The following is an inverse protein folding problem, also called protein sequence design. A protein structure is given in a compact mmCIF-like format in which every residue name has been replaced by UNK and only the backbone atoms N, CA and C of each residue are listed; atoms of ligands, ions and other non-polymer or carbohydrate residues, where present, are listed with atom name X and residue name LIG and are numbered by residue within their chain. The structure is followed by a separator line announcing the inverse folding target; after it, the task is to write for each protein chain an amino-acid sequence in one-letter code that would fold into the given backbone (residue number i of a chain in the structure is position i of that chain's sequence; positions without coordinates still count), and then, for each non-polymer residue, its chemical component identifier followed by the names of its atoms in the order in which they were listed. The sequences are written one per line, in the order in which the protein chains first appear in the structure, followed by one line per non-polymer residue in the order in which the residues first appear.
data_IF_416676601595
#
_entry.id   IF_416676601595
#
_cell.length_a   1.000
_cell.length_b   1.000
_cell.length_c   1.000
_cell.angle_alpha   90.00
_cell.angle_beta   90.00
_cell.angle_gamma   90.00
#
_symmetry.space_group_name_H-M   'P 1'
#
loop_
_entity.id
_entity.type
_entity.pdbx_description
1 polymer ?
#
# COMPACT_ATOMS: atom_id res chain seq x y z
N UNK A 1 -49.72 -2.26 -3.01
CA UNK A 1 -48.96 -3.43 -2.21
C UNK A 1 -47.53 -3.25 -3.05
N UNK A 2 -46.18 -2.76 -2.59
CA UNK A 2 -45.67 -2.27 -3.56
C UNK A 2 -44.49 -3.06 -2.85
N UNK A 3 -44.59 -4.14 -2.76
CA UNK A 3 -43.51 -5.36 -2.10
C UNK A 3 -42.34 -6.20 -2.99
N UNK A 4 -41.08 -5.74 -3.01
CA UNK A 4 -40.38 -7.39 -2.56
C UNK A 4 -39.53 -7.07 -4.15
N UNK A 5 -39.24 -6.81 -4.83
CA UNK A 5 -38.09 -6.67 -5.94
C UNK A 5 -36.95 -5.90 -6.04
N UNK A 6 -37.31 -4.49 -5.63
CA UNK A 6 -36.10 -3.34 -6.16
C UNK A 6 -35.49 -3.61 -4.92
N UNK A 7 -35.47 -3.96 -4.03
CA UNK A 7 -34.62 -3.89 -2.66
C UNK A 7 -33.17 -4.65 -2.76
N UNK A 8 -33.46 -6.02 -2.87
CA UNK A 8 -32.53 -7.04 -3.26
C UNK A 8 -31.63 -6.90 -4.48
N UNK A 9 -32.40 -6.36 -5.41
CA UNK A 9 -31.18 -5.38 -6.43
C UNK A 9 -30.29 -4.86 -6.17
N UNK A 10 -31.13 -4.10 -5.47
CA UNK A 10 -30.01 -2.29 -4.92
C UNK A 10 -28.47 -2.95 -3.76
N UNK A 11 -28.80 -3.88 -3.35
CA UNK A 11 -27.57 -4.57 -2.34
C UNK A 11 -26.45 -5.16 -2.92
N UNK A 12 -26.79 -5.99 -4.07
CA UNK A 12 -26.07 -6.32 -5.17
C UNK A 12 -25.18 -5.43 -6.04
N UNK A 13 -25.36 -4.20 -6.34
CA UNK A 13 -24.89 -3.32 -7.23
C UNK A 13 -23.63 -2.92 -6.41
N UNK A 14 -22.67 -2.68 -6.18
CA UNK A 14 -21.34 -1.95 -5.59
C UNK A 14 -21.48 -0.49 -5.73
N UNK A 15 -20.44 0.59 -4.99
CA UNK A 15 -20.93 1.61 -4.51
C UNK A 15 -20.78 2.31 -5.99
N UNK A 16 -22.09 3.39 -5.92
CA UNK A 16 -22.66 4.07 -7.12
C UNK A 16 -23.87 4.38 -7.08
N UNK A 17 -24.39 5.27 -8.07
CA UNK A 17 -25.62 5.83 -8.45
C UNK A 17 -26.32 4.63 -8.99
N UNK A 18 -27.38 3.97 -8.67
CA UNK A 18 -27.82 2.87 -10.02
C UNK A 18 -29.70 3.14 -9.77
N UNK A 19 -29.88 3.35 -11.13
CA UNK A 19 -31.48 4.11 -11.54
C UNK A 19 -31.74 2.31 -11.98
N UNK A 20 -33.16 1.97 -12.00
CA UNK A 20 -33.51 0.93 -12.37
C UNK A 20 -34.94 1.26 -12.77
N UNK A 21 -35.41 1.33 -14.27
CA UNK A 21 -36.97 1.60 -14.53
C UNK A 21 -37.33 0.49 -15.35
N UNK A 22 -38.81 -0.02 -15.29
CA UNK A 22 -39.15 -1.26 -15.93
C UNK A 22 -40.71 -1.79 -15.42
N UNK A 23 -41.44 -1.86 -16.38
CA UNK A 23 -43.08 -2.48 -15.98
C UNK A 23 -42.55 -3.88 -15.68
N UNK A 24 -43.74 -4.45 -14.62
CA UNK A 24 -43.47 -6.01 -14.46
C UNK A 24 -44.49 -6.65 -14.69
N UNK A 25 -45.41 -5.68 -14.84
CA UNK A 25 -46.71 -6.29 -14.73
C UNK A 25 -47.55 -7.14 -15.22
N UNK A 26 -46.68 -7.71 -16.56
CA UNK A 26 -47.16 -8.60 -17.37
C UNK A 26 -45.79 -9.54 -17.40
N UNK A 27 -45.61 -10.92 -16.87
CA UNK A 27 -44.77 -12.08 -17.02
C UNK A 27 -44.11 -12.54 -18.19
N UNK A 28 -44.91 -11.71 -19.47
CA UNK A 28 -44.19 -12.53 -20.33
C UNK A 28 -43.40 -11.49 -21.16
N UNK A 29 -43.58 -10.21 -20.79
CA UNK A 29 -42.91 -9.11 -21.58
C UNK A 29 -42.25 -8.22 -20.64
N UNK A 30 -41.15 -8.70 -19.74
CA UNK A 30 -40.71 -7.87 -18.90
C UNK A 30 -39.58 -6.82 -19.76
N UNK A 31 -39.49 -5.98 -19.67
CA UNK A 31 -38.38 -5.04 -20.02
C UNK A 31 -38.25 -3.48 -19.35
N UNK A 32 -36.40 -4.24 -18.63
CA UNK A 32 -35.97 -3.18 -17.61
C UNK A 32 -35.02 -2.62 -18.65
N UNK A 33 -34.36 -1.17 -17.66
CA UNK A 33 -33.41 -0.88 -18.20
C UNK A 33 -32.88 -0.13 -17.18
N UNK A 34 -31.14 -0.70 -17.04
CA UNK A 34 -30.23 -0.29 -15.44
C UNK A 34 -29.39 0.86 -16.10
N UNK A 35 -29.16 1.75 -15.42
CA UNK A 35 -27.86 2.80 -15.54
C UNK A 35 -27.20 2.84 -14.38
N UNK A 36 -25.74 2.32 -14.56
CA UNK A 36 -24.74 2.66 -13.58
C UNK A 36 -24.16 3.42 -13.52
N UNK A 37 -23.81 4.95 -13.00
CA UNK A 37 -22.50 5.85 -13.18
C UNK A 37 -22.09 5.50 -12.07
N UNK A 38 -20.55 5.14 -12.25
CA UNK A 38 -19.46 5.33 -11.45
C UNK A 38 -18.47 6.17 -12.20
N UNK A 39 -17.92 7.48 -10.81
CA UNK A 39 -16.70 7.65 -11.46
C UNK A 39 -15.56 8.05 -9.69
N UNK A 40 -15.02 7.15 -9.85
CA UNK A 40 -13.55 7.06 -8.74
C UNK A 40 -12.56 8.44 -9.57
N UNK A 41 -12.18 8.98 -8.38
CA UNK A 41 -10.85 9.82 -8.31
C UNK A 41 -10.37 9.69 -7.29
N UNK A 42 -8.68 8.78 -7.65
CA UNK A 42 -7.99 8.72 -6.31
C UNK A 42 -6.68 9.96 -6.54
N UNK A 43 -6.68 10.80 -5.59
CA UNK A 43 -5.55 11.59 -5.92
C UNK A 43 -4.47 11.47 -4.60
N UNK A 44 -3.49 10.68 -4.79
CA UNK A 44 -2.49 10.71 -3.14
C UNK A 44 -1.44 11.15 -3.43
N UNK A 45 -0.92 12.09 -2.19
CA UNK A 45 0.58 12.81 -1.97
C UNK A 45 0.89 12.05 -0.89
N UNK A 46 2.18 11.67 -1.31
CA UNK A 46 2.61 10.94 -0.04
C UNK A 46 4.13 11.89 0.20
N UNK A 47 4.41 12.94 1.50
CA UNK A 47 5.47 13.49 1.84
C UNK A 47 5.74 13.17 3.54
N UNK A 48 6.55 12.60 3.24
CA UNK A 48 7.32 12.32 4.97
C UNK A 48 9.08 13.41 4.66
N UNK A 49 9.12 13.86 5.57
CA UNK A 49 10.57 14.53 6.25
C UNK A 49 10.99 14.02 7.14
N UNK A 50 11.83 12.44 7.25
CA UNK A 50 12.71 11.69 8.05
C UNK A 50 13.73 12.98 8.44
N UNK A 51 13.92 13.24 9.96
CA UNK A 51 15.49 13.85 10.42
C UNK A 51 16.26 13.38 11.39
N UNK A 52 17.38 13.29 10.57
CA UNK A 52 18.50 12.44 11.83
C UNK A 52 19.39 13.40 12.21
N UNK A 53 20.02 13.11 13.59
CA UNK A 53 21.62 13.68 13.96
C UNK A 53 22.82 13.00 13.56
N UNK A 54 23.61 13.15 13.20
CA UNK A 54 25.07 12.33 13.34
C UNK A 54 26.00 13.32 13.31
N UNK A 55 27.07 12.37 13.44
CA UNK A 55 28.47 13.24 13.69
C UNK A 55 29.06 13.34 12.15
N UNK A 56 29.83 13.85 11.70
CA UNK A 56 31.04 14.14 10.66
C UNK A 56 31.66 12.65 10.60
N UNK A 57 31.50 12.01 9.30
CA UNK A 57 31.76 10.95 8.63
C UNK A 57 31.53 9.48 9.65
N UNK A 58 29.94 9.93 10.00
CA UNK A 58 29.57 9.06 10.82
C UNK A 58 28.07 7.80 10.26
N UNK A 59 28.29 6.81 9.89
CA UNK A 59 27.01 6.49 9.27
C UNK A 59 26.22 6.32 10.27
N UNK A 60 24.64 7.18 10.46
CA UNK A 60 23.27 7.36 10.60
C UNK A 60 22.61 6.36 10.02
N UNK A 61 21.29 5.83 10.65
CA UNK A 61 19.96 5.36 9.89
C UNK A 61 19.03 5.34 11.05
N UNK A 62 17.52 5.48 10.44
CA UNK A 62 16.93 5.63 11.26
C UNK A 62 15.96 4.65 10.53
N UNK A 63 14.90 3.66 11.15
CA UNK A 63 13.90 3.01 10.79
C UNK A 63 12.70 3.64 11.05
N UNK A 64 11.93 4.26 10.59
CA UNK A 64 10.21 4.24 11.35
C UNK A 64 9.20 2.96 10.49
N UNK A 65 8.65 2.17 11.54
CA UNK A 65 7.83 0.86 10.40
C UNK A 65 7.16 0.53 11.60
N UNK A 66 6.91 -0.73 10.42
CA UNK A 66 6.01 -1.85 11.01
C UNK A 66 6.78 -3.32 10.59
N UNK A 67 6.59 -3.84 11.82
CA UNK A 67 7.32 -5.41 11.11
C UNK A 67 6.67 -6.28 10.51
N UNK A 68 6.49 -6.54 9.49
CA UNK A 68 4.85 -7.50 9.16
C UNK A 68 5.18 -8.64 8.34
N UNK A 69 4.56 -10.00 8.96
CA UNK A 69 4.83 -11.33 8.47
C UNK A 69 4.60 -11.21 6.80
N UNK A 70 5.01 -12.26 5.87
CA UNK A 70 5.40 -12.91 5.21
C UNK A 70 5.24 -14.41 4.89
N UNK A 71 4.65 -15.06 4.46
CA UNK A 71 4.29 -16.64 4.60
C UNK A 71 5.16 -16.84 2.81
N UNK A 72 6.49 -17.51 3.63
CA UNK A 72 7.25 -17.79 2.23
C UNK A 72 7.16 -19.40 1.66
N UNK A 73 6.10 -19.80 2.70
CA UNK A 73 5.76 -21.20 2.17
C UNK A 73 4.74 -22.12 3.15
N UNK A 74 4.32 -23.08 2.68
CA UNK A 74 3.58 -24.14 3.73
C UNK A 74 3.89 -25.92 2.63
N UNK A 75 4.50 -26.82 3.28
CA UNK A 75 4.63 -27.53 3.39
C UNK A 75 3.45 -28.83 3.75
N UNK A 76 2.21 -29.45 2.52
CA UNK A 76 1.68 -30.49 2.70
C UNK A 76 2.29 -31.74 2.60
N UNK A 77 3.43 -32.62 3.27
CA UNK A 77 3.54 -33.79 2.53
C UNK A 77 1.95 -34.63 2.37
N UNK A 78 2.06 -35.00 0.97
CA UNK A 78 0.76 -35.98 0.98
C UNK A 78 1.23 -37.26 1.19
N UNK A 79 0.49 -38.22 2.40
CA UNK A 79 0.96 -39.29 2.27
C UNK A 79 -0.17 -39.73 3.90
N UNK A 80 -1.15 -40.53 3.30
CA UNK A 80 -2.10 -41.54 4.34
C UNK A 80 -1.77 -41.07 6.27
N UNK A 81 -1.64 -40.02 6.79
CA UNK A 81 -1.44 -39.44 7.93
C UNK A 81 -1.61 -38.01 8.28
N UNK A 82 -2.54 -37.46 8.64
CA UNK A 82 -3.19 -36.09 8.84
C UNK A 82 -1.72 -35.21 9.51
N UNK A 83 -1.01 -34.23 8.88
CA UNK A 83 -0.27 -33.88 8.59
C UNK A 83 -0.48 -32.30 8.77
N UNK A 84 0.13 -31.89 9.97
CA UNK A 84 -0.55 -30.63 10.55
C UNK A 84 0.67 -29.62 9.48
N UNK A 85 -0.14 -28.81 8.65
CA UNK A 85 0.81 -28.22 7.82
C UNK A 85 1.77 -26.38 8.45
N UNK A 86 3.09 -27.09 8.87
CA UNK A 86 3.81 -25.90 9.01
C UNK A 86 4.26 -24.81 8.01
N UNK A 87 3.73 -23.89 8.45
CA UNK A 87 4.17 -22.11 7.58
C UNK A 87 5.41 -21.66 7.89
N UNK A 88 6.00 -21.44 6.99
CA UNK A 88 7.48 -20.52 7.27
C UNK A 88 7.27 -19.30 7.19
N UNK A 89 7.16 -18.31 8.51
CA UNK A 89 6.91 -16.82 7.89
C UNK A 89 8.10 -16.22 8.38
N UNK A 90 7.95 -15.13 7.37
CA UNK A 90 9.67 -14.22 7.32
C UNK A 90 9.26 -12.91 7.82
N UNK A 91 9.62 -12.58 8.79
CA UNK A 91 9.40 -11.07 8.80
C UNK A 91 10.08 -9.97 8.16
N UNK A 92 9.45 -8.77 7.82
CA UNK A 92 10.14 -7.64 6.96
C UNK A 92 9.70 -6.43 7.66
N UNK A 93 10.66 -5.53 7.93
CA UNK A 93 10.47 -4.00 8.11
C UNK A 93 9.76 -3.55 6.56
N UNK A 94 9.27 -2.85 7.10
CA UNK A 94 7.88 -1.60 6.01
C UNK A 94 7.88 -0.12 6.47
N UNK A 95 8.44 0.51 5.98
CA UNK A 95 8.21 1.95 6.97
C UNK A 95 9.04 2.78 5.87
N UNK A 96 9.83 3.93 6.63
CA UNK A 96 10.69 4.41 6.49
C UNK A 96 11.67 4.57 6.85
N UNK A 97 13.13 4.26 6.04
CA UNK A 97 14.31 3.96 6.55
C UNK A 97 15.01 5.32 5.55
N UNK A 98 15.92 5.92 6.49
CA UNK A 98 16.93 6.82 5.71
C UNK A 98 18.09 6.47 6.55
N UNK A 99 19.05 6.62 5.90
CA UNK A 99 20.81 6.35 6.35
C UNK A 99 21.31 7.60 6.06
N UNK A 100 22.00 7.86 6.38
CA UNK A 100 23.25 9.26 5.94
C UNK A 100 24.68 9.11 6.34
N UNK A 101 24.88 9.52 5.26
CA UNK A 101 26.75 9.73 5.45
C UNK A 101 27.35 11.06 5.66
N UNK A 102 27.31 11.84 6.55
CA UNK A 102 28.00 13.49 6.33
C UNK A 102 29.19 13.39 5.88
N UNK A 103 29.51 14.23 5.47
CA UNK A 103 31.36 14.75 5.55
C UNK A 103 31.28 16.32 5.35
N UNK A 104 31.39 16.55 6.59
CA UNK A 104 32.15 18.34 6.27
C UNK A 104 33.49 18.92 5.64
N UNK A 105 33.32 19.75 4.52
CA UNK A 105 34.17 19.67 3.64
C UNK A 105 34.96 21.36 4.26
N UNK A 106 35.90 21.86 3.65
CA UNK A 106 36.34 23.08 3.99
C UNK A 106 36.08 24.22 3.90
N UNK A 107 35.66 25.38 3.97
CA UNK A 107 34.63 26.67 4.11
C UNK A 107 32.90 26.07 4.91
N UNK A 108 32.87 25.03 5.70
CA UNK A 108 31.60 24.81 6.21
C UNK A 108 30.78 24.37 4.89
N UNK A 109 31.14 23.66 3.60
CA UNK A 109 30.39 22.85 2.74
C UNK A 109 29.85 21.68 3.47
N UNK A 110 28.59 21.33 3.05
CA UNK A 110 28.46 19.56 3.46
C UNK A 110 28.06 18.56 2.59
N UNK A 111 29.04 17.82 2.56
CA UNK A 111 28.51 16.50 1.62
C UNK A 111 28.00 15.65 2.46
N UNK A 112 26.37 15.08 1.95
CA UNK A 112 25.51 14.23 2.30
C UNK A 112 25.41 13.13 1.36
N UNK A 113 26.08 11.63 1.94
CA UNK A 113 25.35 10.27 1.26
C UNK A 113 24.49 9.93 2.00
N UNK A 114 23.10 10.22 0.95
CA UNK A 114 21.67 9.97 1.36
C UNK A 114 21.26 8.59 0.53
N UNK A 115 20.74 7.58 1.54
CA UNK A 115 19.90 6.46 0.86
C UNK A 115 18.55 6.44 1.86
N UNK A 116 17.36 6.93 1.08
CA UNK A 116 16.19 7.02 1.81
C UNK A 116 15.65 5.82 1.20
N UNK A 117 15.21 5.12 1.88
CA UNK A 117 13.61 4.18 1.35
C UNK A 117 12.33 4.30 2.08
N UNK A 118 11.43 4.46 1.46
CA UNK A 118 10.12 4.25 1.76
C UNK A 118 9.60 3.09 1.17
N UNK A 119 9.33 2.25 2.29
CA UNK A 119 8.15 1.15 2.08
C UNK A 119 6.86 1.34 3.15
N UNK A 120 5.35 0.83 2.25
CA UNK A 120 4.42 0.78 2.65
C UNK A 120 3.75 -0.26 2.60
N UNK A 121 2.78 -1.20 3.36
CA UNK A 121 1.75 -2.08 2.77
C UNK A 121 0.78 -1.17 2.10
N UNK A 122 0.06 -2.26 0.85
CA UNK A 122 -0.98 -1.80 0.28
C UNK A 122 -2.18 -2.98 0.82
N UNK A 123 -2.97 -2.32 1.50
CA UNK A 123 -4.18 -3.03 1.60
C UNK A 123 -4.52 -3.88 0.41
N UNK A 124 -4.61 -5.11 0.43
CA UNK A 124 -5.03 -6.45 -0.50
C UNK A 124 -6.31 -6.04 -0.67
N UNK A 125 -6.72 -5.31 -2.32
CA UNK A 125 -8.24 -5.37 -2.99
C UNK A 125 -8.68 -6.98 -3.09
N UNK A 126 -8.42 -7.59 -2.51
CA UNK A 126 -8.80 -9.27 -2.58
C UNK A 126 -7.62 -10.05 -3.81
N UNK A 127 -8.14 -10.92 -3.20
CA UNK A 127 -7.38 -12.81 -4.08
C UNK A 127 -5.41 -12.85 -3.49
N UNK A 128 -5.11 -12.17 -2.94
CA UNK A 128 -3.57 -12.32 -2.32
C UNK A 128 -3.83 -12.90 -1.07
N UNK A 129 -3.49 -13.97 -0.80
CA UNK A 129 -3.23 -14.29 0.68
C UNK A 129 -2.47 -13.67 1.36
N UNK A 130 -1.44 -12.93 0.74
CA UNK A 130 0.17 -12.67 0.63
C UNK A 130 -0.11 -11.26 1.00
N UNK A 131 0.70 -10.28 1.62
CA UNK A 131 0.73 -8.72 1.72
C UNK A 131 1.47 -8.13 0.76
N UNK A 132 0.89 -7.55 0.06
CA UNK A 132 1.70 -6.29 -0.92
C UNK A 132 2.50 -5.57 -0.69
N UNK A 133 3.66 -5.16 -0.63
CA UNK A 133 4.47 -3.64 -0.64
C UNK A 133 4.72 -3.16 -1.36
N UNK A 134 4.55 -1.69 -1.43
CA UNK A 134 5.21 -0.78 -2.31
C UNK A 134 6.59 -0.15 -1.86
N UNK A 135 7.83 -0.18 -2.45
CA UNK A 135 8.86 0.28 -2.13
C UNK A 135 9.17 1.39 -3.14
N UNK A 136 9.78 2.70 -2.39
CA UNK A 136 10.06 3.33 -2.92
C UNK A 136 11.78 3.97 -2.54
N UNK A 137 12.55 3.73 -3.29
CA UNK A 137 14.18 4.08 -2.66
C UNK A 137 15.36 5.01 -3.60
N UNK A 138 15.88 6.18 -2.77
CA UNK A 138 16.71 6.91 -3.83
C UNK A 138 17.90 6.78 -3.12
N UNK A 139 18.83 6.80 -3.42
CA UNK A 139 20.25 6.82 -3.66
C UNK A 139 20.98 8.30 -4.41
N UNK A 140 21.27 9.11 -3.48
CA UNK A 140 21.99 10.72 -4.00
C UNK A 140 23.20 10.86 -2.95
N UNK A 141 23.99 11.60 -3.72
CA UNK A 141 24.75 12.39 -2.74
C UNK A 141 24.49 13.74 -2.80
N UNK A 142 24.09 14.90 -2.29
CA UNK A 142 24.24 16.06 -1.89
C UNK A 142 25.14 17.15 -1.42
N UNK A 143 25.51 18.21 -2.12
CA UNK A 143 26.40 19.08 -1.49
C UNK A 143 25.78 20.32 -1.37
N UNK A 144 25.49 20.90 -0.21
CA UNK A 144 25.45 21.78 0.42
C UNK A 144 26.42 22.71 1.01
N UNK A 145 26.47 24.15 0.15
CA UNK A 145 27.35 25.09 0.67
C UNK A 145 26.20 26.38 0.93
N UNK A 146 26.93 26.58 2.52
CA UNK A 146 26.28 27.63 3.17
C UNK A 146 26.61 28.99 2.27
N UNK A 147 24.91 29.32 1.86
CA UNK A 147 25.08 30.75 1.61
C UNK A 147 25.70 31.83 2.19
N UNK A 148 26.76 32.69 1.43
CA UNK A 148 27.31 33.61 1.94
C UNK A 148 26.34 34.84 1.99
N UNK A 149 26.00 36.04 2.93
CA UNK A 149 25.48 36.80 3.20
C UNK A 149 26.69 38.08 2.98
#
# INVERSE_FOLDING_TARGET
YLTGGAAGAAGALGDGATIGVGNFENSRKAYGALIQALKANTKSNLLSTPSIVTMDNEEAYIVVGQNVPFVTGSVATQGNSTVNPYTTVERKDVGVTLKVVPHIGEGGSVRLEVEQEVSAVQESRGQATDLVTSKRAIKTSVLSVRPDH
#
